data_IF_008936001901
#
_entry.id   IF_008936001901
#
_cell.length_a   1.000
_cell.length_b   1.000
_cell.length_c   1.000
_cell.angle_alpha   90.00
_cell.angle_beta   90.00
_cell.angle_gamma   90.00
#
_symmetry.space_group_name_H-M   'P 1'
#
loop_
_entity.id
_entity.type
_entity.pdbx_description
1 polymer ?
#
# COMPACT_ATOMS: atom_id res chain seq x y z
N UNK A 1 -16.94 40.31 26.67
CA UNK A 1 -15.92 39.48 25.75
C UNK A 1 -15.87 37.74 25.16
N UNK A 2 -16.70 37.73 24.08
CA UNK A 2 -16.78 36.33 23.85
C UNK A 2 -15.86 35.59 23.60
N UNK A 3 -15.05 34.58 24.18
CA UNK A 3 -13.95 34.09 23.48
C UNK A 3 -14.35 33.35 22.28
N UNK A 4 -14.40 33.96 21.36
CA UNK A 4 -14.15 32.66 20.04
C UNK A 4 -13.59 31.29 20.20
N UNK A 5 -13.72 30.14 20.35
CA UNK A 5 -13.85 28.75 20.30
C UNK A 5 -13.61 28.67 19.31
N UNK A 6 -12.24 28.66 18.41
CA UNK A 6 -11.84 27.96 17.30
C UNK A 6 -12.14 26.50 16.92
N UNK A 7 -13.18 26.28 16.73
CA UNK A 7 -13.73 24.97 16.30
C UNK A 7 -12.61 23.76 15.82
N UNK A 8 -11.52 23.02 16.35
CA UNK A 8 -11.34 22.22 16.11
C UNK A 8 -11.26 21.40 14.33
N UNK A 9 -10.88 21.93 13.36
CA UNK A 9 -11.72 20.76 12.51
C UNK A 9 -11.38 19.52 12.78
N UNK A 10 -12.34 18.53 12.70
CA UNK A 10 -12.39 16.98 12.85
C UNK A 10 -11.41 16.49 11.42
N UNK A 11 -10.68 15.99 11.63
CA UNK A 11 -9.80 14.64 10.51
C UNK A 11 -10.30 13.60 11.28
N UNK A 12 -10.61 12.95 9.82
CA UNK A 12 -11.22 11.20 10.16
C UNK A 12 -10.64 10.66 8.91
N UNK A 13 -10.21 9.05 9.09
CA UNK A 13 -9.30 8.17 8.16
C UNK A 13 -11.04 7.72 7.67
N UNK A 14 -11.28 7.59 6.16
CA UNK A 14 -12.67 7.10 5.73
C UNK A 14 -12.15 5.99 4.92
N UNK A 15 -11.00 5.22 4.55
CA UNK A 15 -10.70 4.31 3.76
C UNK A 15 -9.19 3.83 4.26
N UNK A 16 -9.30 2.56 4.52
CA UNK A 16 -7.98 2.21 4.56
C UNK A 16 -7.12 0.51 3.21
N UNK A 17 -6.08 1.02 2.77
CA UNK A 17 -5.35 0.05 2.01
C UNK A 17 -4.19 -0.52 2.49
N UNK A 18 -4.37 -2.23 2.75
CA UNK A 18 -2.48 -2.46 3.00
C UNK A 18 -2.09 -3.48 2.13
N UNK A 19 -1.05 -3.50 1.22
CA UNK A 19 -0.10 -4.45 1.13
C UNK A 19 1.31 -5.08 1.77
N UNK A 20 1.53 -6.07 2.33
CA UNK A 20 2.34 -6.55 3.16
C UNK A 20 2.93 -8.16 3.22
N UNK A 21 3.86 -8.14 3.32
CA UNK A 21 4.14 -9.77 4.23
C UNK A 21 3.00 -11.05 4.61
N UNK A 22 2.55 -10.37 5.56
CA UNK A 22 1.12 -10.68 6.16
C UNK A 22 0.19 -10.98 4.85
N UNK A 23 0.12 -10.20 4.04
CA UNK A 23 -1.37 -10.32 3.32
C UNK A 23 -1.43 -9.37 2.00
N UNK A 24 -2.19 -9.53 1.27
CA UNK A 24 -2.74 -8.19 -0.02
C UNK A 24 -3.48 -7.27 0.19
N UNK A 25 -4.62 -7.78 1.20
CA UNK A 25 -5.61 -6.76 1.77
C UNK A 25 -5.71 -6.51 3.19
N UNK A 26 -6.46 -5.43 3.45
CA UNK A 26 -6.16 -5.05 5.25
C UNK A 26 -6.95 -6.31 5.78
N UNK A 27 -8.20 -6.68 5.18
CA UNK A 27 -8.30 -8.18 6.22
C UNK A 27 -7.63 -9.32 5.99
N UNK A 28 -6.73 -9.52 5.42
CA UNK A 28 -5.77 -10.61 5.46
C UNK A 28 -4.29 -10.39 6.45
N UNK A 29 -4.28 -9.26 6.11
CA UNK A 29 -2.71 -7.90 7.42
C UNK A 29 -3.27 -8.31 8.51
N UNK A 30 -4.61 -7.72 8.53
CA UNK A 30 -5.36 -7.97 10.11
C UNK A 30 -5.87 -9.40 10.63
N UNK A 31 -5.91 -10.11 10.23
CA UNK A 31 -6.53 -11.34 10.31
C UNK A 31 -5.32 -12.50 10.68
N UNK A 32 -3.96 -12.72 10.10
CA UNK A 32 -3.06 -13.10 10.32
C UNK A 32 -2.11 -11.87 11.38
N UNK A 33 -2.57 -11.17 11.23
CA UNK A 33 -1.63 -10.28 12.77
C UNK A 33 -2.15 -11.08 13.88
N UNK A 34 -3.51 -11.25 13.89
CA UNK A 34 -4.30 -11.51 15.24
C UNK A 34 -3.98 -12.92 15.39
N UNK A 35 -3.49 -13.64 14.31
CA UNK A 35 -3.34 -14.97 14.46
C UNK A 35 -1.54 -15.35 14.97
N UNK A 36 -0.96 -13.96 15.15
CA UNK A 36 0.30 -14.24 15.05
C UNK A 36 1.25 -15.25 14.34
N UNK A 37 0.64 -14.77 12.74
CA UNK A 37 1.69 -15.30 11.56
C UNK A 37 2.80 -14.15 11.45
N UNK A 38 3.69 -14.80 10.93
CA UNK A 38 5.15 -14.09 11.07
C UNK A 38 5.13 -13.92 9.18
N UNK A 39 5.42 -13.07 8.82
CA UNK A 39 5.32 -12.30 7.37
C UNK A 39 7.00 -12.67 7.11
N UNK A 40 7.90 -13.12 8.23
CA UNK A 40 9.17 -12.79 7.88
C UNK A 40 9.51 -14.64 7.72
N UNK A 41 10.60 -14.76 6.70
CA UNK A 41 10.90 -15.88 5.99
C UNK A 41 12.08 -15.95 5.19
N UNK A 42 12.58 -16.88 4.72
CA UNK A 42 13.95 -16.87 3.70
C UNK A 42 13.90 -15.54 2.54
N UNK A 43 14.92 -15.63 1.87
CA UNK A 43 14.80 -14.42 0.83
C UNK A 43 14.80 -15.01 -0.32
N UNK A 44 13.98 -14.76 -1.18
CA UNK A 44 13.70 -15.85 -2.84
C UNK A 44 14.26 -15.07 -3.51
N UNK A 45 13.70 -14.16 -3.61
CA UNK A 45 14.04 -12.81 -4.82
C UNK A 45 15.13 -12.62 -5.54
N UNK A 46 16.86 -13.32 -4.90
CA UNK A 46 17.93 -13.45 -5.43
C UNK A 46 18.56 -13.88 -4.49
N UNK A 47 19.90 -14.45 -4.77
CA UNK A 47 21.13 -15.52 -3.47
C UNK A 47 21.21 -14.64 -2.86
N UNK A 48 20.82 -14.59 -1.60
CA UNK A 48 21.08 -14.30 -0.29
C UNK A 48 22.51 -15.44 0.78
N UNK A 49 22.71 -16.79 -0.15
CA UNK A 49 23.74 -17.75 0.60
C UNK A 49 25.01 -16.92 1.05
N UNK A 50 25.61 -15.90 0.37
CA UNK A 50 26.35 -15.03 0.56
C UNK A 50 26.34 -13.93 1.81
N UNK A 51 25.25 -13.82 2.23
CA UNK A 51 24.78 -12.59 3.29
C UNK A 51 24.56 -13.08 4.31
N UNK A 52 24.94 -12.23 5.67
CA UNK A 52 25.04 -12.28 6.75
C UNK A 52 23.68 -12.74 7.77
N UNK A 53 22.11 -11.72 6.90
CA UNK A 53 21.05 -11.93 6.97
C UNK A 53 20.45 -12.81 5.39
N UNK A 54 19.67 -14.09 5.91
CA UNK A 54 18.60 -14.66 4.70
C UNK A 54 17.47 -14.67 4.90
N UNK A 55 16.99 -13.63 5.44
CA UNK A 55 15.79 -13.36 5.91
C UNK A 55 15.25 -12.12 5.58
N UNK A 56 13.90 -11.97 5.20
CA UNK A 56 13.02 -10.79 4.91
C UNK A 56 11.94 -10.81 5.08
N UNK A 57 11.00 -9.98 5.22
CA UNK A 57 9.51 -9.75 4.57
C UNK A 57 9.44 -9.38 3.08
N UNK A 58 8.59 -10.44 2.30
CA UNK A 58 8.86 -10.32 1.18
C UNK A 58 7.09 -11.00 0.89
N UNK A 59 6.54 -9.49 0.46
CA UNK A 59 4.55 -9.65 -0.25
C UNK A 59 4.71 -11.31 -1.10
N UNK A 60 3.42 -11.54 -1.03
CA UNK A 60 3.77 -13.12 -1.12
C UNK A 60 2.33 -13.26 -2.34
N UNK A 61 2.19 -13.95 -3.49
CA UNK A 61 1.28 -14.27 -3.80
C UNK A 61 0.75 -12.88 -4.86
N UNK A 62 1.60 -11.83 -5.16
CA UNK A 62 0.48 -10.50 -4.85
C UNK A 62 0.51 -10.02 -6.41
N UNK A 63 -0.60 -10.04 -7.58
CA UNK A 63 -1.17 -9.58 -8.89
C UNK A 63 -1.33 -8.42 -8.76
N UNK A 64 -0.56 -7.60 -9.41
CA UNK A 64 -1.40 -6.42 -10.00
C UNK A 64 -2.17 -6.08 -10.81
N UNK A 65 -2.71 -7.55 -11.45
CA UNK A 65 -3.30 -7.40 -13.07
C UNK A 65 -4.84 -6.94 -12.11
N UNK A 66 -4.68 -6.92 -11.35
CA UNK A 66 -6.25 -7.01 -10.45
C UNK A 66 -6.73 -5.77 -10.37
N UNK A 67 -5.99 -4.84 -10.45
CA UNK A 67 -6.02 -3.25 -10.35
C UNK A 67 -5.45 -2.44 -11.60
N UNK A 68 -4.82 -3.16 -12.55
CA UNK A 68 -4.21 -2.30 -13.74
C UNK A 68 -3.91 -3.32 -14.91
N UNK A 69 -3.53 -3.02 -15.80
CA UNK A 69 -3.70 -3.61 -17.05
C UNK A 69 -2.45 -4.26 -17.04
N UNK A 70 -1.74 -5.79 -17.25
CA UNK A 70 -0.78 -6.51 -17.51
C UNK A 70 0.37 -5.45 -18.40
N UNK A 71 0.00 -4.79 -19.31
CA UNK A 71 0.77 -4.07 -20.13
C UNK A 71 1.20 -2.84 -19.57
N UNK A 72 0.71 -1.89 -18.89
CA UNK A 72 0.98 -0.71 -17.83
C UNK A 72 1.97 -1.38 -16.61
N UNK A 73 1.58 -2.30 -16.14
CA UNK A 73 2.37 -2.88 -14.82
C UNK A 73 3.93 -3.33 -15.00
N UNK A 74 4.25 -3.84 -16.39
CA UNK A 74 5.30 -4.21 -17.03
C UNK A 74 6.39 -2.87 -17.44
N UNK A 75 5.68 -1.52 -17.30
CA UNK A 75 6.40 -0.11 -17.37
C UNK A 75 6.79 0.10 -16.03
N UNK A 76 6.53 -0.65 -14.65
CA UNK A 76 6.47 -0.07 -13.36
C UNK A 76 7.56 -0.72 -12.76
N UNK A 77 7.99 -0.45 -11.55
CA UNK A 77 8.53 -0.95 -10.27
C UNK A 77 7.40 -1.93 -9.58
N UNK A 78 7.67 -3.16 -8.81
CA UNK A 78 7.25 -3.74 -8.06
C UNK A 78 6.80 -2.65 -6.89
N UNK A 79 7.43 -1.55 -6.30
CA UNK A 79 6.68 -0.62 -5.39
C UNK A 79 6.09 -0.22 -5.68
N UNK A 80 5.47 0.32 -6.67
CA UNK A 80 4.73 1.24 -7.54
C UNK A 80 3.51 0.20 -7.45
N UNK A 81 3.30 -0.87 -7.79
CA UNK A 81 2.58 -2.07 -7.64
C UNK A 81 1.94 -1.85 -6.59
N UNK A 82 2.36 -1.93 -5.20
CA UNK A 82 1.99 -1.84 -3.64
C UNK A 82 1.43 -0.81 -3.25
N UNK A 83 1.59 0.62 -4.27
CA UNK A 83 1.58 1.76 -3.71
C UNK A 83 -0.01 2.03 -4.42
N UNK A 84 -0.06 1.56 -5.66
CA UNK A 84 -1.61 1.60 -6.83
C UNK A 84 -2.44 0.51 -5.74
N UNK A 85 -2.10 -0.59 -5.70
CA UNK A 85 -2.95 -1.42 -4.84
C UNK A 85 -3.26 -1.03 -3.33
N UNK A 86 -2.68 -0.49 -3.07
CA UNK A 86 -3.16 0.08 -1.93
C UNK A 86 -3.96 1.07 -1.84
N UNK A 87 -3.83 2.10 -2.76
CA UNK A 87 -4.46 3.08 -2.74
C UNK A 87 -5.95 2.42 -3.35
N UNK A 88 -5.61 2.07 -4.58
CA UNK A 88 -7.02 1.33 -4.90
C UNK A 88 -8.13 0.89 -4.48
N UNK A 89 -7.65 0.05 -2.87
CA UNK A 89 -8.13 -0.52 -2.27
C UNK A 89 -8.38 0.38 -0.67
N UNK A 90 -7.74 1.67 -0.51
CA UNK A 90 -8.19 2.93 0.24
C UNK A 90 -9.58 3.40 -0.60
N UNK A 91 -9.28 3.84 -1.73
CA UNK A 91 -10.47 4.11 -2.57
C UNK A 91 -11.77 3.56 -2.49
N UNK A 92 -11.81 2.47 -2.70
CA UNK A 92 -12.86 1.34 -2.53
C UNK A 92 -13.37 1.45 -1.25
N UNK A 93 -12.60 1.42 -0.22
CA UNK A 93 -13.38 1.29 1.29
C UNK A 93 -13.49 2.58 1.69
N UNK A 94 -12.87 3.36 1.32
CA UNK A 94 -13.89 5.27 1.80
C UNK A 94 -15.09 5.44 0.52
N UNK A 95 -15.81 4.51 -0.46
CA UNK A 95 -16.16 4.52 -1.49
C UNK A 95 -16.33 6.02 -1.80
N UNK A 96 -15.02 6.52 -2.44
CA UNK A 96 -15.07 7.64 -3.34
C UNK A 96 -15.50 8.15 -4.12
N UNK A 97 -15.66 6.63 -5.21
CA UNK A 97 -15.96 7.02 -6.31
C UNK A 97 -17.80 6.95 -6.32
N UNK A 98 -18.42 6.40 -5.15
CA UNK A 98 -19.39 6.77 -5.15
C UNK A 98 -20.30 7.71 -4.57
N UNK A 99 -19.70 9.09 -3.94
CA UNK A 99 -19.87 10.06 -3.98
C UNK A 99 -20.01 11.05 -4.53
N UNK A 100 -22.05 11.32 -4.14
CA UNK A 100 -22.21 12.57 -5.69
C UNK A 100 -22.03 13.61 -4.51
N UNK A 101 -21.48 14.48 -5.69
CA UNK A 101 -20.81 16.06 -5.55
C UNK A 101 -19.35 16.38 -5.10
N UNK A 102 -19.30 15.28 -4.97
CA UNK A 102 -17.53 15.50 -4.57
C UNK A 102 -16.50 16.04 -5.43
N UNK A 103 -16.33 17.35 -5.22
CA UNK A 103 -15.11 17.96 -6.11
C UNK A 103 -13.92 17.45 -5.50
N UNK A 104 -13.40 17.52 -7.38
CA UNK A 104 -12.55 16.40 -6.92
C UNK A 104 -10.95 17.00 -7.02
N UNK A 105 -11.23 18.67 -7.37
CA UNK A 105 -10.28 19.90 -7.53
C UNK A 105 -9.37 19.55 -5.72
N UNK A 106 -10.50 19.29 -4.68
CA UNK A 106 -9.98 18.93 -3.51
C UNK A 106 -9.75 17.35 -3.40
N UNK A 107 -9.34 17.12 -4.25
CA UNK A 107 -8.45 15.91 -3.78
C UNK A 107 -7.43 15.43 -4.17
N UNK A 108 -6.26 15.24 -3.49
CA UNK A 108 -5.01 14.68 -3.89
C UNK A 108 -4.69 13.15 -3.26
N UNK A 109 -3.44 13.11 -4.33
CA UNK A 109 -2.78 11.71 -3.72
C UNK A 109 -1.57 12.05 -3.19
N UNK A 110 -0.92 11.77 -2.62
CA UNK A 110 0.29 11.61 -2.08
C UNK A 110 1.11 10.69 -1.57
N UNK A 111 2.13 9.68 -2.28
CA UNK A 111 2.77 8.39 -2.19
C UNK A 111 4.17 8.93 -2.11
N UNK A 112 4.69 8.12 -0.96
CA UNK A 112 6.06 8.00 -0.70
C UNK A 112 6.54 6.90 -0.70
N UNK A 113 7.92 6.76 -1.77
CA UNK A 113 9.21 5.93 -1.41
C UNK A 113 10.20 6.34 -0.80
N UNK A 114 10.94 5.19 0.14
CA UNK A 114 12.36 5.86 0.51
C UNK A 114 13.41 6.01 -0.71
N UNK A 115 13.34 5.11 -1.34
CA UNK A 115 14.43 4.60 -2.91
C UNK A 115 14.13 4.37 -3.30
N UNK A 116 13.00 3.65 -3.70
CA UNK A 116 12.03 3.66 -5.18
C UNK A 116 12.20 1.70 -5.53
N UNK A 117 12.51 1.64 -6.70
CA UNK A 117 13.02 0.98 -7.38
C UNK A 117 14.64 0.62 -7.47
N UNK A 118 15.04 -0.41 -6.41
CA UNK A 118 16.26 -0.81 -7.01
C UNK A 118 16.56 -2.05 -7.86
N UNK A 119 15.63 -2.75 -8.37
CA UNK A 119 16.20 -3.00 -9.79
C UNK A 119 16.33 -2.52 -10.71
N UNK A 120 15.11 -1.27 -10.83
CA UNK A 120 15.61 -0.20 -12.04
C UNK A 120 16.91 0.69 -11.84
N UNK A 121 17.37 0.57 -10.12
CA UNK A 121 18.77 1.65 -10.34
C UNK A 121 19.84 0.62 -10.86
N UNK A 122 19.94 -0.72 -10.87
CA UNK A 122 20.62 -1.58 -11.24
C UNK A 122 21.01 -2.05 -12.14
N UNK A 123 19.75 -1.96 -13.10
CA UNK A 123 19.91 -2.20 -14.85
C UNK A 123 20.42 -0.92 -15.40
#
# INVERSE_FOLDING_TARGET
>A
MGSTRMSKKRIVITGLGMVSPLGNTVTDNWNNLLAGVSGIGPVTRFDASNLACQIAGEVKDFDITQYIPAKEARRMDVFIHYGIAAAFQAIEDAGLDNIEGLDKTRVGVNIGAGIGGLPSIEA
#
